data_IF_345419394049
#
_entry.id   IF_345419394049
#
_cell.length_a   1.000
_cell.length_b   1.000
_cell.length_c   1.000
_cell.angle_alpha   90.00
_cell.angle_beta   90.00
_cell.angle_gamma   90.00
#
_symmetry.space_group_name_H-M   'P 1'
#
loop_
_entity.id
_entity.type
_entity.pdbx_description
1 polymer ?
#
# COMPACT_ATOMS: atom_id res chain seq x y z
N UNK A 1 44.30 13.54 30.00
CA UNK A 1 43.59 13.14 30.12
C UNK A 1 42.94 13.34 28.45
N UNK A 2 42.54 12.13 28.03
CA UNK A 2 42.04 11.65 26.45
C UNK A 2 40.88 12.12 26.19
N UNK A 3 40.43 13.44 25.81
CA UNK A 3 38.62 13.33 25.44
C UNK A 3 37.91 12.31 24.50
N UNK A 4 37.33 11.26 25.02
CA UNK A 4 36.66 10.22 23.56
C UNK A 4 35.39 11.11 23.27
N UNK A 5 35.59 11.45 22.30
CA UNK A 5 34.13 11.57 21.36
C UNK A 5 33.31 10.91 21.24
N UNK A 6 32.47 10.48 22.14
CA UNK A 6 31.00 9.31 21.94
C UNK A 6 30.01 10.74 22.27
N UNK A 7 29.50 10.60 20.50
CA UNK A 7 28.62 11.04 20.06
C UNK A 7 27.85 10.55 18.72
N UNK A 8 26.57 10.12 18.73
CA UNK A 8 25.75 9.16 17.90
C UNK A 8 26.33 9.59 16.13
N UNK A 9 26.83 11.13 16.32
CA UNK A 9 27.36 12.09 14.58
C UNK A 9 28.76 10.90 14.11
N UNK A 10 29.12 9.78 15.16
CA UNK A 10 30.25 8.95 14.98
C UNK A 10 29.75 7.68 13.56
N UNK A 11 28.49 7.43 13.68
CA UNK A 11 28.17 6.56 12.99
C UNK A 11 27.26 7.06 11.58
N UNK A 12 27.49 8.12 11.04
CA UNK A 12 27.25 8.74 9.75
C UNK A 12 28.80 8.94 8.77
N UNK A 13 29.16 8.28 8.87
CA UNK A 13 30.47 8.06 7.88
C UNK A 13 30.18 7.54 6.69
N UNK A 14 30.68 7.38 5.40
CA UNK A 14 30.12 6.84 4.42
C UNK A 14 30.64 5.64 3.82
N UNK A 15 29.92 4.50 2.87
CA UNK A 15 29.85 4.25 1.91
C UNK A 15 30.95 3.11 1.88
N UNK A 16 30.43 1.92 2.11
CA UNK A 16 30.85 0.15 1.30
C UNK A 16 30.34 -0.07 0.30
N UNK A 17 30.08 0.10 -0.79
CA UNK A 17 30.36 -0.73 -2.21
C UNK A 17 30.33 -1.83 -1.39
N UNK A 18 29.36 -2.85 -1.37
CA UNK A 18 29.18 -4.13 -1.34
C UNK A 18 29.33 -4.83 -2.38
N UNK A 19 30.00 -5.21 -3.28
CA UNK A 19 29.98 -5.79 -4.33
C UNK A 19 28.80 -6.99 -4.56
N UNK A 20 28.29 -7.10 -5.69
CA UNK A 20 26.63 -8.37 -5.98
C UNK A 20 27.32 -9.84 -5.80
N UNK A 21 26.34 -10.06 -4.74
CA UNK A 21 26.23 -11.93 -5.51
C UNK A 21 25.36 -12.04 -4.07
N UNK A 22 24.07 -12.37 -4.49
CA UNK A 22 23.00 -13.35 -4.23
C UNK A 22 21.66 -13.08 -4.59
N UNK A 23 21.54 -14.29 -5.01
CA UNK A 23 20.47 -14.82 -6.33
C UNK A 23 19.37 -14.50 -5.36
N UNK A 24 18.94 -13.70 -5.24
CA UNK A 24 17.15 -13.63 -4.66
C UNK A 24 16.32 -13.38 -5.94
N UNK A 25 15.22 -14.11 -5.79
CA UNK A 25 13.97 -14.78 -7.15
C UNK A 25 13.66 -13.00 -7.14
N UNK A 26 13.38 -12.24 -8.00
CA UNK A 26 13.14 -10.90 -8.49
C UNK A 26 11.33 -11.20 -8.44
N UNK A 27 10.92 -11.20 -7.34
CA UNK A 27 9.45 -10.64 -7.36
C UNK A 27 9.02 -9.36 -7.55
N UNK A 28 9.43 -9.30 -8.83
CA UNK A 28 8.33 -8.09 -9.18
C UNK A 28 7.55 -7.54 -8.91
N UNK A 29 7.92 -6.63 -7.91
CA UNK A 29 6.78 -6.04 -7.31
C UNK A 29 6.98 -4.97 -7.39
N UNK A 30 6.17 -4.75 -9.24
CA UNK A 30 6.29 -3.49 -10.29
C UNK A 30 5.66 -2.27 -9.05
N UNK A 31 6.96 -1.06 -8.82
CA UNK A 31 5.90 -0.54 -7.59
C UNK A 31 4.75 0.32 -8.74
N UNK A 32 3.92 0.19 -8.06
CA UNK A 32 2.28 0.57 -8.74
C UNK A 32 3.10 2.06 -8.51
N UNK A 33 3.43 2.61 -9.34
CA UNK A 33 3.97 4.20 -9.62
C UNK A 33 2.50 5.10 -8.82
N UNK A 34 2.32 5.30 -7.62
CA UNK A 34 1.38 6.23 -6.83
C UNK A 34 0.80 7.44 -7.90
N UNK A 35 0.23 7.07 -9.14
CA UNK A 35 -0.25 8.37 -9.72
C UNK A 35 -0.85 9.15 -8.98
N UNK A 36 -0.35 10.40 -8.85
CA UNK A 36 -1.34 11.87 -8.32
C UNK A 36 -2.49 11.69 -9.25
N UNK A 37 -3.93 11.30 -8.98
CA UNK A 37 -5.03 11.17 -9.67
C UNK A 37 -5.24 12.58 -10.56
N UNK A 38 -4.73 11.99 -11.60
CA UNK A 38 -5.04 12.76 -13.42
C UNK A 38 -5.77 12.07 -13.84
N UNK A 39 -7.67 12.49 -13.41
CA UNK A 39 -8.20 12.04 -14.40
C UNK A 39 -9.82 12.16 -13.65
N UNK A 40 -10.75 11.96 -14.03
CA UNK A 40 -12.03 11.98 -13.89
C UNK A 40 -12.14 10.99 -12.63
N UNK A 41 -11.45 11.63 -11.52
CA UNK A 41 -11.95 10.27 -10.38
C UNK A 41 -12.59 11.53 -9.31
N UNK A 42 -13.47 10.54 -8.33
CA UNK A 42 -14.10 11.39 -7.61
C UNK A 42 -13.52 10.63 -6.23
N UNK A 43 -13.02 11.58 -5.73
CA UNK A 43 -12.65 10.87 -4.05
C UNK A 43 -14.21 11.02 -2.83
N UNK A 44 -14.12 9.53 -2.27
CA UNK A 44 -15.31 9.53 -1.39
C UNK A 44 -15.05 8.95 0.00
N UNK A 45 -15.74 9.99 0.77
CA UNK A 45 -15.49 9.64 2.27
C UNK A 45 -16.33 8.93 3.03
N UNK A 46 -16.42 7.61 3.66
CA UNK A 46 -17.16 7.00 3.85
C UNK A 46 -17.33 6.94 5.54
N UNK A 47 -18.25 7.02 6.25
CA UNK A 47 -18.03 6.95 8.05
C UNK A 47 -18.28 5.87 8.28
N UNK A 48 -16.95 5.09 8.64
CA UNK A 48 -17.38 3.66 9.59
C UNK A 48 -17.35 4.15 11.28
N UNK A 49 -17.63 3.28 12.01
CA UNK A 49 -16.98 2.59 13.66
C UNK A 49 -15.59 2.40 13.53
N UNK A 50 -15.08 2.46 14.13
CA UNK A 50 -13.56 1.57 14.58
C UNK A 50 -13.76 0.18 14.47
N UNK A 51 -14.23 -0.17 14.74
CA UNK A 51 -14.82 -1.72 14.57
C UNK A 51 -14.88 -2.50 12.66
N UNK A 52 -15.82 -1.43 12.34
CA UNK A 52 -15.92 -1.80 11.28
C UNK A 52 -14.87 -1.00 10.20
N UNK A 53 -14.52 -0.53 9.98
CA UNK A 53 -13.21 -0.25 9.86
C UNK A 53 -11.93 -1.18 9.41
N UNK A 54 -11.45 -1.81 10.70
CA UNK A 54 -10.64 -2.67 11.28
C UNK A 54 -10.95 -3.86 10.48
N UNK A 55 -12.64 -4.13 10.23
CA UNK A 55 -12.85 -5.15 9.32
C UNK A 55 -12.16 -5.50 8.08
N UNK A 56 -12.74 -4.73 7.92
CA UNK A 56 -12.72 -4.14 5.96
C UNK A 56 -11.26 -4.19 5.90
N UNK A 57 -10.55 -3.00 6.87
CA UNK A 57 -8.74 -3.66 6.39
C UNK A 57 -8.16 -4.52 6.62
N UNK A 58 -8.57 -5.42 7.50
CA UNK A 58 -8.35 -6.78 7.46
C UNK A 58 -8.51 -7.74 6.56
N UNK A 59 -9.78 -7.62 6.22
CA UNK A 59 -10.48 -7.97 5.11
C UNK A 59 -9.20 -7.98 3.83
N UNK A 60 -9.32 -6.75 3.54
CA UNK A 60 -8.34 -5.80 2.30
C UNK A 60 -6.96 -6.31 2.36
N UNK A 61 -6.14 -6.88 3.50
CA UNK A 61 -5.10 -7.28 4.16
C UNK A 61 -4.75 -8.77 3.82
N UNK A 62 -5.77 -9.22 4.02
CA UNK A 62 -5.88 -10.99 3.66
C UNK A 62 -6.39 -11.08 2.52
N UNK A 63 -6.90 -10.67 1.48
CA UNK A 63 -6.99 -10.41 -0.03
C UNK A 63 -5.86 -9.67 -0.18
N UNK A 64 -5.18 -9.41 0.13
CA UNK A 64 -3.67 -8.55 -0.70
C UNK A 64 -4.75 -7.61 -1.58
N UNK A 65 -5.45 -7.00 -1.32
CA UNK A 65 -6.08 -5.69 -1.75
C UNK A 65 -5.85 -4.80 -1.59
N UNK A 66 -6.77 -3.29 -2.08
CA UNK A 66 -6.83 -1.92 -1.39
C UNK A 66 -8.90 -2.10 -1.19
N UNK A 67 -8.73 -1.06 -0.20
CA UNK A 67 -10.28 -0.71 0.60
C UNK A 67 -10.50 -0.64 -0.57
N UNK A 68 -10.16 0.37 -1.42
CA UNK A 68 -10.97 1.11 -2.71
C UNK A 68 -11.21 -0.23 -3.68
N UNK A 69 -10.51 -1.37 -3.96
CA UNK A 69 -10.56 -2.33 -4.85
C UNK A 69 -12.04 -3.20 -4.50
N UNK A 70 -11.59 -3.39 -3.24
CA UNK A 70 -12.83 -4.13 -2.59
C UNK A 70 -14.18 -3.36 -2.66
N UNK A 71 -14.48 -1.97 -2.01
CA UNK A 71 -15.54 -1.43 -2.39
C UNK A 71 -15.98 -1.49 -3.70
N UNK A 72 -14.95 -1.38 -4.74
CA UNK A 72 -15.47 -1.75 -5.97
C UNK A 72 -16.16 -2.72 -6.24
N UNK A 73 -15.46 -3.94 -6.11
CA UNK A 73 -16.37 -5.31 -6.35
C UNK A 73 -17.62 -5.56 -5.19
N UNK A 74 -17.68 -4.78 -4.62
CA UNK A 74 -18.63 -5.17 -3.31
C UNK A 74 -19.80 -4.45 -4.20
N UNK A 75 -19.71 -3.01 -4.65
CA UNK A 75 -20.40 -2.75 -5.51
C UNK A 75 -20.96 -3.11 -6.53
N UNK A 76 -20.15 -3.46 -7.48
CA UNK A 76 -20.04 -4.14 -9.14
C UNK A 76 -21.17 -5.53 -8.60
N UNK A 77 -20.60 -5.97 -7.59
CA UNK A 77 -21.85 -6.95 -7.04
C UNK A 77 -22.87 -6.97 -7.14
N UNK A 78 -23.13 -5.67 -6.01
CA UNK A 78 -24.55 -4.96 -5.78
C UNK A 78 -25.23 -4.66 -6.81
N UNK A 79 -24.66 -4.09 -8.17
CA UNK A 79 -24.94 -3.58 -9.22
C UNK A 79 -25.95 -4.75 -10.87
N UNK A 80 -24.84 -6.36 -9.97
CA UNK A 80 -25.61 -6.97 -10.90
C UNK A 80 -26.44 -7.74 -10.27
N UNK A 81 -26.68 -7.72 -9.62
CA UNK A 81 -27.87 -8.50 -7.80
C UNK A 81 -28.75 -7.45 -8.53
N UNK A 82 -28.30 -6.27 -9.12
CA UNK A 82 -30.05 -5.49 -9.07
C UNK A 82 -30.11 -5.68 -10.69
N UNK A 83 -29.44 -6.08 -11.32
CA UNK A 83 -29.96 -6.17 -12.72
C UNK A 83 -28.97 -4.77 -13.57
N UNK A 84 -28.44 -4.17 -12.88
CA UNK A 84 -27.22 -3.51 -13.46
C UNK A 84 -25.96 -3.77 -14.18
N UNK A 85 -25.46 -2.86 -14.99
CA UNK A 85 -23.97 -3.34 -15.50
C UNK A 85 -23.24 -3.09 -14.13
N UNK A 86 -22.37 -3.95 -14.34
CA UNK A 86 -20.95 -3.85 -12.91
C UNK A 86 -20.12 -2.64 -12.93
N UNK A 87 -19.44 -2.30 -12.09
CA UNK A 87 -18.75 -0.65 -12.00
C UNK A 87 -17.56 -1.28 -12.49
N UNK A 88 -16.98 -2.15 -11.89
CA UNK A 88 -15.27 -2.41 -11.86
C UNK A 88 -15.21 -3.99 -13.48
N UNK A 89 -14.50 -3.26 -14.05
CA UNK A 89 -14.10 -4.01 -15.45
C UNK A 89 -12.73 -4.80 -14.60
#
# INVERSE_FOLDING_TARGET
>A
MTKQTTGLAAFTTRKTTVSSDLTSATHTTSPTERRRGKGEVVALTVRLTRAEWERVHQLAVSEGTSIQQLALKGLSKVFTEKGLPGIAK
#
